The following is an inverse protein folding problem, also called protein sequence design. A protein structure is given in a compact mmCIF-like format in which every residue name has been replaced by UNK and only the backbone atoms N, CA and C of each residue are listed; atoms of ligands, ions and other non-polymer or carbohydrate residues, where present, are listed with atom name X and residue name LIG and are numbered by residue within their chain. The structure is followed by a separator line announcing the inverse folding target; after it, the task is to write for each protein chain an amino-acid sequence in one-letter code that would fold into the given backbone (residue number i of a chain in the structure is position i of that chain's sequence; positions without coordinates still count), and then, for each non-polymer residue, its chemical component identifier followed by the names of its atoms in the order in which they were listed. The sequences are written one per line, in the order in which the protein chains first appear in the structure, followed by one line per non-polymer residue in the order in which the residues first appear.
data_IF_078048409384
#
_entry.id   IF_078048409384
#
_cell.length_a   1.000
_cell.length_b   1.000
_cell.length_c   1.000
_cell.angle_alpha   90.00
_cell.angle_beta   90.00
_cell.angle_gamma   90.00
#
_symmetry.space_group_name_H-M   'P 1'
#
loop_
_entity.id
_entity.type
_entity.pdbx_description
1 polymer ?
#
# COMPACT_ATOMS: atom_id res chain seq x y z
N UNK A 1 28.07 13.42 -36.09
CA UNK A 1 26.99 13.85 -35.01
C UNK A 1 26.34 12.87 -34.06
N UNK A 2 27.00 12.87 -33.07
CA UNK A 2 26.58 11.19 -31.73
C UNK A 2 25.82 11.88 -31.35
N UNK A 3 24.51 11.14 -31.80
CA UNK A 3 23.47 11.03 -30.40
C UNK A 3 23.85 11.25 -29.00
N UNK A 4 23.61 11.74 -28.36
CA UNK A 4 23.97 11.44 -26.69
C UNK A 4 23.44 10.16 -25.69
N UNK A 5 23.68 9.40 -25.07
CA UNK A 5 22.80 7.99 -24.75
C UNK A 5 22.22 8.63 -24.19
N UNK A 6 21.74 9.37 -23.59
CA UNK A 6 20.24 9.71 -23.01
C UNK A 6 18.89 9.68 -24.51
N UNK A 7 19.17 10.19 -25.56
CA UNK A 7 18.52 10.29 -27.07
C UNK A 7 18.87 8.53 -27.58
N UNK A 8 19.37 7.80 -27.27
CA UNK A 8 19.32 6.47 -27.41
C UNK A 8 18.45 5.83 -26.43
N UNK A 9 18.37 6.08 -25.41
CA UNK A 9 17.88 5.45 -24.49
C UNK A 9 15.54 6.08 -24.70
N UNK A 10 15.71 7.49 -25.03
CA UNK A 10 14.77 7.78 -25.24
C UNK A 10 13.95 6.86 -26.44
N UNK A 11 14.58 6.98 -27.70
CA UNK A 11 14.44 5.83 -29.08
C UNK A 11 14.16 4.46 -28.48
N UNK A 12 14.72 4.11 -27.34
CA UNK A 12 14.92 2.18 -27.75
C UNK A 12 13.26 1.93 -26.50
N UNK A 13 12.79 2.80 -25.47
CA UNK A 13 11.91 3.44 -24.79
C UNK A 13 10.54 3.60 -25.69
N UNK A 14 10.05 4.45 -26.44
CA UNK A 14 9.38 4.27 -27.38
C UNK A 14 9.14 2.91 -28.16
N UNK A 15 9.97 2.40 -28.94
CA UNK A 15 10.24 1.64 -29.81
C UNK A 15 9.22 0.11 -28.83
N UNK A 16 10.00 -0.05 -27.53
CA UNK A 16 9.41 -1.07 -26.69
C UNK A 16 7.95 -0.60 -26.19
N UNK A 17 7.85 0.72 -26.15
CA UNK A 17 5.70 1.20 -25.75
C UNK A 17 5.03 1.11 -27.13
N UNK A 18 5.71 1.29 -28.06
CA UNK A 18 4.70 1.00 -29.22
C UNK A 18 4.62 -0.70 -29.24
N UNK A 19 5.65 -1.65 -29.61
CA UNK A 19 5.59 -2.97 -29.72
C UNK A 19 4.70 -3.54 -28.30
N UNK A 20 4.85 -2.94 -26.98
CA UNK A 20 3.77 -2.94 -26.22
C UNK A 20 2.70 -2.95 -26.54
N UNK A 21 1.66 -1.47 -26.94
CA UNK A 21 0.65 -1.49 -27.23
C UNK A 21 0.10 -2.28 -28.62
N UNK A 22 1.13 -2.13 -29.63
CA UNK A 22 0.92 -3.36 -30.49
C UNK A 22 0.68 -5.06 -29.95
N UNK A 23 0.73 -5.46 -29.06
CA UNK A 23 1.59 -6.34 -28.09
C UNK A 23 -0.43 -7.28 -27.81
N UNK A 24 -0.54 -5.74 -27.07
CA UNK A 24 -1.49 -5.86 -26.44
C UNK A 24 -3.37 -5.44 -27.29
N UNK A 25 -3.12 -5.32 -28.20
CA UNK A 25 -4.02 -5.05 -29.42
C UNK A 25 -4.92 -6.70 -29.90
N UNK A 26 -3.80 -7.80 -29.56
CA UNK A 26 -4.19 -8.46 -30.34
C UNK A 26 -5.02 -9.75 -29.40
N UNK A 27 -4.64 -9.18 -27.99
CA UNK A 27 -5.33 -10.13 -27.06
C UNK A 27 -6.47 -9.45 -26.32
N UNK A 28 -7.59 -10.21 -26.84
CA UNK A 28 -9.06 -9.19 -25.98
C UNK A 28 -8.82 -9.56 -24.88
N UNK A 29 -8.28 -9.00 -23.88
CA UNK A 29 -8.15 -9.46 -22.11
C UNK A 29 -9.08 -7.93 -22.17
N UNK A 30 -9.83 -7.90 -21.52
CA UNK A 30 -10.65 -6.97 -20.77
C UNK A 30 -9.81 -6.41 -19.80
N UNK A 31 -8.99 -5.67 -20.10
CA UNK A 31 -8.32 -4.32 -18.81
C UNK A 31 -8.80 -3.76 -17.82
N UNK A 32 -9.85 -3.88 -18.01
CA UNK A 32 -11.39 -3.50 -16.85
C UNK A 32 -11.54 -4.80 -15.67
N UNK A 33 -11.62 -5.80 -15.95
CA UNK A 33 -11.56 -7.18 -15.16
C UNK A 33 -10.12 -7.57 -14.80
N UNK A 34 -9.04 -7.23 -15.45
CA UNK A 34 -7.74 -7.84 -14.71
C UNK A 34 -7.36 -6.67 -13.82
N UNK A 35 -7.84 -5.13 -13.98
CA UNK A 35 -7.44 -4.60 -12.78
C UNK A 35 -8.58 -4.51 -11.95
N UNK A 36 -9.64 -5.23 -11.76
CA UNK A 36 -10.61 -5.32 -10.55
C UNK A 36 -9.98 -6.48 -9.58
N UNK A 37 -9.47 -7.68 -10.48
CA UNK A 37 -8.93 -8.82 -9.98
C UNK A 37 -7.60 -8.58 -9.62
N UNK A 38 -6.58 -7.63 -9.51
CA UNK A 38 -5.56 -7.14 -9.29
C UNK A 38 -5.50 -6.80 -7.61
N UNK A 39 -6.99 -5.80 -7.92
CA UNK A 39 -7.08 -5.34 -7.03
C UNK A 39 -7.79 -5.75 -5.81
N UNK A 40 -8.61 -6.25 -6.09
CA UNK A 40 -9.58 -7.79 -5.10
C UNK A 40 -9.02 -8.46 -4.44
N UNK A 41 -7.40 -9.02 -4.91
CA UNK A 41 -6.90 -10.17 -4.43
C UNK A 41 -5.61 -9.35 -4.01
N UNK A 42 -5.18 -8.31 -4.22
CA UNK A 42 -4.23 -7.13 -3.11
C UNK A 42 -5.00 -6.91 -1.93
N UNK A 43 -6.54 -6.72 -1.89
CA UNK A 43 -7.48 -6.37 -0.92
C UNK A 43 -7.55 -7.84 -0.02
N UNK A 44 -7.79 -8.46 -0.26
CA UNK A 44 -7.65 -9.91 0.35
C UNK A 44 -6.63 -10.32 1.22
N UNK A 45 -5.47 -10.46 0.21
CA UNK A 45 -3.85 -10.51 0.96
C UNK A 45 -3.97 -9.72 2.02
N UNK A 46 -3.82 -8.09 2.32
CA UNK A 46 -3.71 -7.60 2.81
C UNK A 46 -4.71 -7.87 3.85
N UNK A 47 -5.84 -8.26 3.61
CA UNK A 47 -6.51 -8.49 5.06
C UNK A 47 -7.04 -9.73 5.82
N UNK A 48 -5.88 -10.55 5.18
CA UNK A 48 -5.67 -12.04 5.61
C UNK A 48 -6.53 -12.99 5.37
N UNK A 49 -7.38 -12.51 4.47
CA UNK A 49 -8.67 -13.13 3.79
C UNK A 49 -7.98 -14.68 3.65
N UNK A 50 -6.90 -15.17 3.23
CA UNK A 50 -6.20 -16.33 2.89
C UNK A 50 -4.86 -16.58 4.15
N UNK A 51 -4.84 -17.44 4.56
CA UNK A 51 -4.10 -17.59 5.74
C UNK A 51 -2.30 -17.48 5.32
N UNK A 52 -1.95 -17.37 6.42
CA UNK A 52 -0.39 -17.47 6.04
C UNK A 52 0.02 -19.01 5.13
N UNK A 53 1.29 -18.72 4.43
CA UNK A 53 1.63 -20.10 3.84
C UNK A 53 0.62 -20.36 2.97
N UNK A 54 -0.60 -20.35 3.13
CA UNK A 54 -1.43 -21.10 1.98
C UNK A 54 -1.04 -20.79 0.33
N UNK A 55 -1.00 -22.05 -0.44
CA UNK A 55 -0.70 -22.16 -1.69
C UNK A 55 -2.06 -21.13 -2.38
N UNK A 56 -1.90 -20.30 -3.48
CA UNK A 56 -2.97 -19.88 -4.21
C UNK A 56 -2.67 -20.32 -5.14
N UNK A 57 -4.34 -21.18 -5.72
CA UNK A 57 -4.21 -21.62 -7.14
C UNK A 57 -5.11 -21.03 -7.83
N UNK A 58 -4.22 -20.57 -9.13
CA UNK A 58 -5.17 -20.19 -10.41
C UNK A 58 -6.19 -20.41 -10.73
N UNK A 59 -6.33 -21.52 -10.79
CA UNK A 59 -7.78 -22.90 -11.38
C UNK A 59 -8.83 -22.75 -10.31
N UNK A 60 -8.46 -22.47 -9.13
CA UNK A 60 -9.46 -22.28 -7.85
C UNK A 60 -9.89 -20.96 -8.08
N UNK A 61 -9.32 -19.70 -7.98
CA UNK A 61 -9.35 -18.51 -8.51
C UNK A 61 -9.56 -18.04 -9.60
N UNK A 62 -9.75 -18.52 -10.64
CA UNK A 62 -10.28 -18.16 -12.59
C UNK A 62 -11.65 -18.92 -11.55
N UNK A 63 -12.11 -20.11 -10.93
CA UNK A 63 -13.84 -20.49 -11.21
C UNK A 63 -14.33 -19.12 -10.24
N UNK A 64 -13.87 -18.47 -9.05
CA UNK A 64 -14.43 -17.67 -8.26
C UNK A 64 -14.46 -16.71 -8.89
N UNK A 65 -13.47 -16.08 -9.69
CA UNK A 65 -13.82 -14.63 -10.45
C UNK A 65 -14.31 -14.55 -11.47
N UNK A 66 -14.43 -16.21 -12.43
CA UNK A 66 -15.23 -16.18 -13.63
C UNK A 66 -13.74 -15.71 -14.73
N UNK A 67 -12.55 -15.64 -14.44
CA UNK A 67 -11.62 -15.15 -15.25
C UNK A 67 -10.64 -16.55 -16.02
N UNK A 68 -9.99 -16.25 -17.13
CA UNK A 68 -8.86 -17.30 -17.58
C UNK A 68 -7.70 -17.10 -16.46
N UNK A 69 -7.17 -18.90 -16.06
CA UNK A 69 -6.12 -19.09 -15.45
C UNK A 69 -5.01 -17.96 -15.59
N UNK A 70 -4.79 -17.51 -17.03
CA UNK A 70 -3.57 -16.69 -17.31
C UNK A 70 -3.49 -15.47 -16.74
N UNK A 71 -5.45 -14.91 -16.60
CA UNK A 71 -5.08 -13.47 -16.22
C UNK A 71 -5.08 -13.80 -14.23
N UNK A 72 -5.51 -14.67 -13.97
CA UNK A 72 -5.11 -14.65 -12.47
C UNK A 72 -3.68 -14.98 -12.04
N UNK A 73 -2.65 -15.80 -13.03
CA UNK A 73 -2.05 -15.76 -12.81
C UNK A 73 -0.63 -14.46 -12.94
N UNK A 74 -1.17 -13.55 -13.98
CA UNK A 74 -0.54 -12.43 -14.24
C UNK A 74 -0.73 -11.41 -13.27
N UNK A 75 -2.11 -11.37 -12.34
CA UNK A 75 -2.07 -10.54 -11.13
C UNK A 75 -1.50 -11.08 -10.23
N UNK A 76 -1.16 -12.54 -9.80
CA UNK A 76 -0.13 -12.78 -8.74
C UNK A 76 1.10 -12.80 -9.13
N UNK A 77 1.70 -13.06 -9.96
CA UNK A 77 3.09 -12.47 -10.84
C UNK A 77 2.80 -10.35 -9.90
N UNK A 78 2.30 -9.95 -10.34
CA UNK A 78 2.45 -8.57 -10.42
C UNK A 78 2.24 -8.38 -8.80
N UNK A 79 1.32 -9.13 -7.89
CA UNK A 79 1.48 -9.33 -6.20
C UNK A 79 3.08 -10.01 -5.82
N UNK A 80 3.31 -10.86 -6.47
CA UNK A 80 4.78 -11.17 -5.75
C UNK A 80 5.97 -10.09 -6.43
N UNK A 81 5.67 -9.36 -7.09
CA UNK A 81 6.63 -8.24 -7.57
C UNK A 81 7.04 -7.25 -6.44
N UNK A 82 6.07 -6.91 -5.88
CA UNK A 82 5.32 -6.30 -4.76
C UNK A 82 6.03 -6.86 -3.18
N UNK A 83 6.03 -8.58 -3.46
CA UNK A 83 6.24 -8.42 -2.39
C UNK A 83 5.15 -9.45 -1.08
N UNK A 84 3.82 -8.97 -1.29
CA UNK A 84 2.36 -9.79 -1.06
C UNK A 84 1.90 -11.38 -1.85
N UNK A 85 2.67 -12.17 -2.57
CA UNK A 85 2.97 -13.22 -2.68
C UNK A 85 4.09 -13.54 -2.74
N UNK A 86 4.81 -14.96 -2.36
CA UNK A 86 5.74 -15.70 -2.53
C UNK A 86 5.75 -16.48 -4.22
N UNK A 87 6.31 -16.38 -4.84
CA UNK A 87 6.59 -17.43 -5.98
C UNK A 87 7.74 -18.33 -6.14
N UNK A 88 7.68 -19.20 -6.42
CA UNK A 88 8.51 -20.51 -6.32
C UNK A 88 8.18 -20.70 -7.50
N UNK A 89 9.33 -21.75 -8.38
CA UNK A 89 9.45 -22.36 -10.06
C UNK A 89 8.75 -23.31 -9.58
N UNK A 90 8.10 -24.37 -9.86
CA UNK A 90 7.31 -25.78 -9.58
C UNK A 90 6.45 -25.91 -8.52
N UNK A 91 6.73 -24.70 -7.56
CA UNK A 91 5.68 -24.83 -6.72
C UNK A 91 4.41 -23.68 -6.75
N UNK A 92 4.44 -22.88 -7.61
CA UNK A 92 3.71 -21.90 -7.91
C UNK A 92 3.39 -21.02 -6.54
N UNK A 93 2.41 -20.17 -6.89
CA UNK A 93 2.03 -19.10 -5.84
C UNK A 93 1.51 -19.79 -4.41
N UNK A 94 2.27 -18.85 -3.32
CA UNK A 94 2.01 -18.51 -1.73
C UNK A 94 1.46 -17.55 -0.92
N UNK A 95 0.94 -17.19 -0.40
CA UNK A 95 1.35 -16.25 1.07
C UNK A 95 2.14 -15.97 1.65
N UNK A 96 2.95 -14.92 1.96
CA UNK A 96 4.35 -15.21 2.71
C UNK A 96 3.39 -15.73 4.33
N UNK A 97 4.85 -16.84 4.24
CA UNK A 97 4.76 -16.65 6.12
C UNK A 97 4.44 -15.97 7.16
N UNK A 98 4.18 -15.65 8.31
CA UNK A 98 4.37 -14.61 9.33
C UNK A 98 5.73 -14.60 9.83
N UNK A 99 6.59 -13.44 9.92
CA UNK A 99 8.22 -13.38 10.26
C UNK A 99 8.27 -12.03 11.61
N UNK A 100 8.23 -12.15 13.01
CA UNK A 100 8.40 -11.32 13.55
C UNK A 100 9.61 -10.27 13.39
N UNK A 101 10.77 -11.17 12.94
CA UNK A 101 11.79 -10.13 12.16
C UNK A 101 11.20 -8.85 10.68
N UNK A 102 10.75 -10.14 9.71
CA UNK A 102 10.25 -9.05 8.70
C UNK A 102 8.93 -8.11 8.70
N UNK A 103 8.31 -8.31 10.25
CA UNK A 103 7.18 -6.89 10.59
C UNK A 103 8.38 -5.95 10.99
N UNK A 104 9.42 -6.19 12.05
CA UNK A 104 10.13 -5.15 12.76
C UNK A 104 10.91 -4.39 10.99
N UNK A 105 11.92 -5.13 10.69
CA UNK A 105 12.13 -4.66 9.07
C UNK A 105 11.28 -3.59 7.98
N UNK A 106 10.38 -4.01 8.30
CA UNK A 106 9.03 -3.33 7.30
C UNK A 106 8.32 -1.91 8.26
N UNK A 107 8.45 -2.10 9.29
CA UNK A 107 8.79 -1.05 10.56
C UNK A 107 9.94 0.12 10.29
N UNK A 108 10.53 -0.30 10.23
CA UNK A 108 12.09 0.66 10.26
C UNK A 108 11.59 1.05 8.83
N UNK A 109 11.49 0.42 8.01
CA UNK A 109 11.57 1.05 6.36
C UNK A 109 10.36 1.94 6.64
N UNK A 110 8.83 1.56 6.77
CA UNK A 110 8.33 2.77 7.28
C UNK A 110 8.29 4.07 7.58
N UNK A 111 9.14 3.64 9.00
CA UNK A 111 9.30 4.94 9.94
C UNK A 111 10.18 5.99 9.19
N UNK A 112 11.22 5.28 8.08
CA UNK A 112 12.45 6.08 7.12
C UNK A 112 11.72 6.50 6.29
N UNK A 113 10.57 6.19 5.63
CA UNK A 113 10.05 6.54 4.55
C UNK A 113 8.78 7.67 4.67
N UNK A 114 8.39 7.29 5.68
CA UNK A 114 7.18 8.61 6.52
C UNK A 114 7.46 9.56 7.06
N UNK A 115 8.71 9.76 7.65
CA UNK A 115 9.37 10.33 8.48
C UNK A 115 10.09 11.58 7.09
N UNK A 116 10.75 10.79 6.43
CA UNK A 116 10.99 11.71 5.14
C UNK A 116 10.18 12.38 4.29
N UNK A 117 9.67 11.51 3.86
CA UNK A 117 8.32 11.66 2.86
C UNK A 117 7.23 12.90 3.62
N UNK A 118 7.38 13.01 4.66
CA UNK A 118 6.35 13.84 5.31
C UNK A 118 7.16 15.35 5.97
N UNK A 119 8.41 15.54 5.92
CA UNK A 119 9.39 16.26 6.01
C UNK A 119 9.26 17.05 4.28
N UNK A 120 9.13 16.38 3.62
CA UNK A 120 9.48 16.73 1.72
C UNK A 120 8.33 17.06 2.00
N UNK A 121 7.00 16.76 2.71
CA UNK A 121 5.61 17.54 2.19
C UNK A 121 4.95 18.74 3.00
N UNK A 122 6.14 18.50 4.24
CA UNK A 122 5.74 20.51 4.80
C UNK A 122 6.28 20.96 3.79
N UNK A 123 7.55 21.28 3.37
CA UNK A 123 8.36 22.07 2.60
C UNK A 123 7.53 22.08 1.57
N UNK A 124 6.84 21.19 0.89
CA UNK A 124 6.41 21.27 -0.91
C UNK A 124 4.98 21.64 -0.94
N UNK A 125 4.61 20.84 -0.07
CA UNK A 125 2.66 21.18 -0.19
C UNK A 125 1.95 21.75 -0.29
N UNK A 126 2.14 22.83 1.02
CA UNK A 126 1.30 24.27 1.10
C UNK A 126 0.12 24.16 1.27
N UNK A 127 -0.54 24.93 1.52
CA UNK A 127 -1.99 24.77 2.18
C UNK A 127 -2.93 24.07 1.58
N UNK A 128 -2.84 23.54 0.04
CA UNK A 128 -3.35 22.23 -0.30
C UNK A 128 -3.60 21.02 -0.08
N UNK A 129 -2.22 20.95 0.68
CA UNK A 129 -1.63 19.48 0.84
C UNK A 129 -2.16 19.35 2.79
N UNK A 130 -1.98 20.74 3.04
CA UNK A 130 -2.67 20.81 4.63
C UNK A 130 -4.47 20.24 4.87
N UNK A 131 -5.13 21.03 3.72
CA UNK A 131 -6.37 20.97 3.80
C UNK A 131 -6.58 19.12 3.39
N UNK A 132 -5.92 18.79 2.42
CA UNK A 132 -6.16 16.97 2.37
C UNK A 132 -5.51 16.25 3.37
N UNK A 133 -4.67 16.66 4.29
CA UNK A 133 -4.17 16.14 5.78
C UNK A 133 -5.23 15.84 6.67
N UNK A 134 -6.10 17.18 6.56
CA UNK A 134 -6.59 17.79 7.63
C UNK A 134 -7.64 16.40 7.54
N UNK A 135 -8.18 16.72 5.96
CA UNK A 135 -9.48 15.91 5.60
C UNK A 135 -8.96 14.55 6.04
N UNK A 136 -8.00 13.84 5.41
CA UNK A 136 -8.10 12.43 5.53
C UNK A 136 -7.96 11.80 7.24
N UNK A 137 -7.04 13.07 7.76
CA UNK A 137 -7.13 12.43 9.32
C UNK A 137 -8.76 13.04 10.08
N UNK A 138 -9.47 13.90 9.54
CA UNK A 138 -11.00 13.82 9.97
C UNK A 138 -11.59 12.59 9.46
N UNK A 139 -11.13 11.98 8.76
CA UNK A 139 -12.24 10.56 7.69
C UNK A 139 -11.47 9.58 8.98
N UNK A 140 -10.51 9.45 9.51
CA UNK A 140 -9.71 8.33 9.65
C UNK A 140 -10.20 8.36 11.61
N UNK A 141 -10.41 9.71 12.55
CA UNK A 141 -10.72 9.97 13.50
C UNK A 141 -11.81 9.33 13.92
N UNK A 142 -12.64 9.78 12.74
CA UNK A 142 -14.39 9.33 12.93
C UNK A 142 -14.49 8.12 12.41
N UNK A 143 -13.60 7.25 11.78
CA UNK A 143 -13.96 5.81 12.26
C UNK A 143 -13.04 5.25 13.36
N UNK A 144 -12.29 5.42 13.54
CA UNK A 144 -11.72 5.23 14.81
C UNK A 144 -12.15 4.96 16.24
N UNK A 145 -13.09 6.29 16.20
CA UNK A 145 -13.60 6.49 17.08
C UNK A 145 -15.30 5.90 17.64
N UNK A 146 -15.97 5.55 16.23
CA UNK A 146 -17.30 4.81 16.07
C UNK A 146 -16.54 3.15 16.54
N UNK A 147 -15.45 2.85 15.84
CA UNK A 147 -14.78 1.78 16.42
C UNK A 147 -14.50 1.22 17.51
N UNK A 148 -14.08 2.30 18.58
CA UNK A 148 -14.06 2.54 20.24
C UNK A 148 -15.01 2.05 20.57
N UNK A 149 -16.64 2.80 20.08
CA UNK A 149 -17.25 2.64 20.75
C UNK A 149 -18.08 1.42 20.41
N UNK A 150 -17.95 0.40 19.48
CA UNK A 150 -18.29 -0.84 19.23
C UNK A 150 -17.95 -1.93 19.99
N UNK A 151 -19.17 -3.02 20.29
CA UNK A 151 -18.56 -4.13 20.77
C UNK A 151 -18.14 -5.10 19.32
N UNK A 152 -18.88 -5.10 18.33
CA UNK A 152 -18.38 -6.10 16.83
C UNK A 152 -18.05 -4.86 16.36
N UNK A 153 -16.70 -4.44 15.50
CA UNK A 153 -16.53 -3.59 14.90
C UNK A 153 -16.30 -3.80 13.06
N UNK A 154 -16.85 -5.25 13.12
CA UNK A 154 -16.06 -5.98 11.76
C UNK A 154 -16.72 -5.01 10.71
N UNK A 155 -17.68 -4.55 10.67
CA UNK A 155 -18.14 -3.85 9.40
C UNK A 155 -17.52 -2.55 9.03
N UNK A 156 -16.77 -2.08 9.66
CA UNK A 156 -15.97 -1.02 10.26
C UNK A 156 -14.50 -1.31 9.63
N UNK A 157 -14.08 -1.98 9.64
CA UNK A 157 -12.57 -2.75 9.75
C UNK A 157 -11.99 -2.88 7.58
N UNK A 158 -13.03 -2.60 7.11
CA UNK A 158 -12.12 -2.29 5.60
C UNK A 158 -11.97 -0.82 5.51
N UNK A 159 -13.15 -0.30 5.93
CA UNK A 159 -13.12 1.45 5.73
C UNK A 159 -12.07 1.75 7.00
N UNK A 160 -11.80 1.36 8.21
CA UNK A 160 -10.81 1.92 8.63
C UNK A 160 -9.34 1.78 7.75
N UNK A 161 -8.86 0.41 7.30
CA UNK A 161 -7.88 0.28 6.55
C UNK A 161 -7.71 1.71 5.66
N UNK A 162 -8.72 1.28 4.89
CA UNK A 162 -8.92 2.42 3.74
C UNK A 162 -8.48 3.76 4.17
N UNK A 163 -9.11 4.30 5.34
CA UNK A 163 -8.90 5.58 5.93
C UNK A 163 -7.47 5.43 6.83
N UNK A 164 -6.72 4.86 7.52
CA UNK A 164 -5.64 4.57 7.80
C UNK A 164 -4.41 5.01 6.87
N UNK A 165 -4.53 3.77 5.59
CA UNK A 165 -3.83 4.46 4.45
C UNK A 165 -3.81 5.75 4.08
N UNK A 166 -5.08 5.97 3.88
CA UNK A 166 -5.49 7.25 3.02
C UNK A 166 -4.21 8.31 3.30
N UNK A 167 -4.77 8.26 5.23
CA UNK A 167 -3.73 9.23 6.06
C UNK A 167 -2.53 9.43 5.50
N UNK A 168 -1.54 8.11 5.76
CA UNK A 168 -0.29 7.93 5.68
C UNK A 168 0.39 7.81 4.38
N UNK A 169 -0.36 7.86 3.50
CA UNK A 169 -0.26 8.08 2.10
C UNK A 169 -0.72 9.99 1.42
N UNK A 170 -1.55 10.10 2.60
CA UNK A 170 -1.45 11.90 2.48
C UNK A 170 -0.52 12.54 3.01
N UNK A 171 0.00 12.14 4.23
CA UNK A 171 1.41 12.94 4.95
C UNK A 171 2.41 12.74 3.92
N UNK A 172 2.92 12.48 3.36
CA UNK A 172 3.73 11.68 2.45
C UNK A 172 3.76 12.65 0.80
N UNK A 173 2.26 12.69 0.51
CA UNK A 173 1.78 13.38 -0.89
C UNK A 173 2.93 14.15 -1.98
N UNK A 174 3.14 15.23 -1.06
CA UNK A 174 3.94 16.35 -1.53
C UNK A 174 5.47 16.14 -1.30
N UNK A 175 5.71 15.19 -1.36
CA UNK A 175 7.09 14.60 -1.37
C UNK A 175 7.80 15.14 -2.25
N UNK A 176 7.27 15.00 -3.33
CA UNK A 176 8.36 15.31 -4.71
C UNK A 176 9.27 14.26 -4.76
N UNK A 177 8.95 13.09 -4.53
CA UNK A 177 9.55 11.83 -4.96
C UNK A 177 8.47 10.71 -5.08
N UNK A 178 8.10 10.47 -6.46
CA UNK A 178 7.37 9.49 -6.70
C UNK A 178 7.82 7.79 -6.67
N UNK A 179 9.01 7.82 -6.67
CA UNK A 179 9.51 6.63 -6.27
C UNK A 179 9.58 6.72 -4.58
N UNK A 180 9.66 7.13 -3.55
CA UNK A 180 9.24 7.20 -2.22
C UNK A 180 8.02 7.16 -1.79
N UNK A 181 7.16 7.93 -2.67
CA UNK A 181 5.81 7.28 -2.70
C UNK A 181 5.31 5.88 -2.73
N UNK A 182 5.86 5.77 -4.15
CA UNK A 182 5.59 3.95 -4.59
C UNK A 182 6.20 3.23 -3.83
N UNK A 183 7.03 3.34 -3.41
CA UNK A 183 8.16 2.47 -2.30
C UNK A 183 7.11 2.53 -1.43
N UNK A 184 7.02 3.50 -0.49
CA UNK A 184 6.15 3.96 0.83
C UNK A 184 4.66 2.63 0.42
N UNK A 185 4.01 2.89 -0.41
CA UNK A 185 2.65 2.25 -0.48
C UNK A 185 3.02 0.49 -0.78
N UNK A 186 4.02 0.03 -1.23
CA UNK A 186 4.74 -1.31 -1.34
C UNK A 186 4.51 -1.93 0.19
N UNK A 187 5.77 -1.08 0.92
CA UNK A 187 5.91 -1.23 2.28
C UNK A 187 4.87 -1.23 2.99
N UNK A 188 4.02 -0.31 2.78
CA UNK A 188 2.58 -0.30 3.72
C UNK A 188 2.39 -1.68 3.55
N UNK A 189 1.95 -2.20 2.27
CA UNK A 189 0.84 -3.25 2.18
C UNK A 189 1.25 -4.33 2.78
N UNK A 190 2.68 -4.71 2.81
CA UNK A 190 3.69 -5.80 3.39
C UNK A 190 3.76 -5.64 4.44
N UNK A 191 3.78 -5.02 5.03
CA UNK A 191 3.43 -4.27 6.72
C UNK A 191 2.30 -4.82 7.06
N UNK A 192 1.15 -4.26 6.33
CA UNK A 192 -0.03 -4.69 6.79
C UNK A 192 -0.32 -5.99 6.97
N UNK A 193 -0.20 -6.89 5.78
CA UNK A 193 -0.40 -8.12 5.26
C UNK A 193 0.42 -8.82 6.94
N UNK A 194 1.60 -8.67 7.45
CA UNK A 194 2.45 -9.49 8.60
C UNK A 194 1.47 -8.90 9.77
N UNK A 195 1.11 -7.27 9.89
CA UNK A 195 0.46 -7.11 11.03
C UNK A 195 -0.67 -8.07 11.37
N UNK A 196 -1.68 -8.06 10.58
CA UNK A 196 -3.00 -8.18 10.77
C UNK A 196 -2.82 -9.89 11.89
N UNK A 197 -3.37 -9.76 12.50
CA UNK A 197 -3.77 -11.15 13.76
C UNK A 197 -4.91 -11.12 13.87
N UNK A 198 -4.81 -12.66 13.79
CA UNK A 198 -6.81 -13.17 13.78
C UNK A 198 -7.16 -12.93 14.86
N UNK A 199 -6.79 -12.58 15.84
CA UNK A 199 -7.50 -11.69 16.96
C UNK A 199 -7.75 -10.43 16.95
N UNK A 200 -8.83 -10.15 16.69
CA UNK A 200 -9.25 -8.73 16.43
C UNK A 200 -9.84 -7.78 17.21
N UNK A 201 -8.58 -7.99 18.10
CA UNK A 201 -9.12 -6.52 19.58
C UNK A 201 -8.15 -5.70 19.18
N UNK A 202 -8.84 -4.38 19.24
CA UNK A 202 -8.85 -2.92 18.44
C UNK A 202 -8.73 -2.74 19.98
N UNK A 203 -7.86 -3.07 20.61
CA UNK A 203 -7.14 -2.26 22.15
C UNK A 203 -6.43 -1.17 21.85
N UNK A 204 -5.42 -0.88 21.06
CA UNK A 204 -4.73 -0.23 20.28
C UNK A 204 -5.12 1.24 19.66
N UNK A 205 -6.94 1.34 19.49
CA UNK A 205 -7.40 2.56 18.61
C UNK A 205 -7.66 3.45 20.12
N UNK A 206 -7.52 2.92 20.69
CA UNK A 206 -7.14 4.69 21.68
C UNK A 206 -6.05 5.70 21.37
N UNK A 207 -5.13 4.68 21.65
CA UNK A 207 -3.88 5.03 21.39
C UNK A 207 -3.34 5.48 20.06
N UNK A 208 -4.09 5.12 18.53
CA UNK A 208 -3.96 5.50 17.29
C UNK A 208 -4.42 6.53 17.61
N UNK A 209 -6.18 6.86 18.01
CA UNK A 209 -6.32 8.09 17.87
C UNK A 209 -5.62 9.40 18.09
N UNK A 210 -5.07 9.06 19.52
CA UNK A 210 -4.45 10.11 19.78
C UNK A 210 -2.74 10.12 18.82
N UNK A 211 -2.06 9.42 18.65
CA UNK A 211 -0.82 9.87 17.69
C UNK A 211 -1.16 10.25 16.75
N UNK A 212 -1.98 9.45 15.12
CA UNK A 212 -2.80 10.45 14.37
C UNK A 212 -3.02 11.92 14.53
N UNK A 213 -3.62 12.35 15.56
CA UNK A 213 -3.61 13.58 16.20
C UNK A 213 -2.25 14.51 16.28
N UNK A 214 -1.45 14.04 17.35
CA UNK A 214 -0.63 14.45 17.03
C UNK A 214 0.46 14.04 16.18
N UNK A 215 0.52 13.74 15.54
CA UNK A 215 0.83 13.83 13.59
C UNK A 215 0.70 14.73 13.13
N UNK A 216 -0.36 15.16 12.80
CA UNK A 216 -1.36 16.06 12.03
C UNK A 216 -1.11 17.45 12.53
N UNK A 217 -1.20 17.62 13.98
CA UNK A 217 -0.67 18.78 14.76
C UNK A 217 0.49 18.96 14.54
N UNK A 218 1.74 18.01 14.50
CA UNK A 218 3.26 18.60 14.52
C UNK A 218 3.16 18.69 12.83
N UNK A 219 3.01 17.99 11.68
CA UNK A 219 3.00 18.31 10.35
C UNK A 219 2.29 20.09 9.95
N UNK A 220 1.35 20.29 10.59
CA UNK A 220 0.59 21.57 10.23
C UNK A 220 1.26 22.61 11.36
N UNK A 221 1.91 22.52 11.89
CA UNK A 221 3.22 23.52 12.27
C UNK A 221 4.57 23.54 11.91
N UNK A 222 4.69 22.43 10.87
CA UNK A 222 6.14 22.68 10.39
C UNK A 222 6.99 22.33 10.88
N UNK A 223 7.15 21.86 12.25
CA UNK A 223 8.00 21.07 12.66
C UNK A 223 8.30 19.71 12.79
N UNK A 224 9.38 19.87 12.06
CA UNK A 224 10.15 18.51 11.22
C UNK A 224 10.67 17.96 12.01
N UNK A 225 11.02 18.07 13.49
CA UNK A 225 11.61 17.15 14.74
C UNK A 225 11.10 17.00 15.48
N UNK A 226 9.72 17.55 15.89
CA UNK A 226 9.05 16.96 16.21
C UNK A 226 7.65 16.03 15.64
N UNK A 227 7.48 16.45 14.19
CA UNK A 227 6.92 15.43 13.19
C UNK A 227 7.48 13.95 13.07
N UNK A 228 8.45 14.13 12.85
CA UNK A 228 9.53 12.74 13.15
C UNK A 228 9.33 11.95 14.16
N UNK A 229 9.34 12.90 15.42
CA UNK A 229 9.16 12.26 16.88
C UNK A 229 8.02 10.90 17.21
N UNK A 230 6.90 12.07 16.20
CA UNK A 230 5.36 11.67 16.33
C UNK A 230 5.46 10.06 15.51
N UNK A 231 6.23 10.27 14.68
CA UNK A 231 5.88 9.38 13.32
C UNK A 231 6.87 8.25 14.05
N UNK A 232 7.46 8.23 14.77
CA UNK A 232 8.55 7.23 15.65
C UNK A 232 7.18 6.60 16.68
N UNK A 233 7.06 7.09 17.02
CA UNK A 233 6.18 6.93 18.61
C UNK A 233 4.90 5.71 18.26
N UNK A 234 4.38 6.61 17.06
CA UNK A 234 3.65 5.48 16.40
C UNK A 234 3.31 4.14 15.89
N UNK A 235 4.70 3.95 14.95
CA UNK A 235 5.21 3.03 14.29
C UNK A 235 5.90 2.05 15.34
N UNK A 236 6.06 2.39 16.58
CA UNK A 236 7.31 1.66 17.16
C UNK A 236 6.55 0.82 18.56
#
# INVERSE_FOLDING_TARGET
MKLSLISRFWYISEIIYSNLIQATQHTGIDMSQEVDLYQELKKRLISNAFEHGAKLRAELLREEFGCAASTVREALFRLSAIGLVHFQEQRGFRVPNRSVKKLIELTHLRVLLESEGTIMSIRNGGVAWEARLTAAHHKLSHIEKRIHDMDDPSDLVDIWFNSENEFHQTLISACGSEILYQTHGRIYAQFRQQLMVADRKFNFISENIQHHAEILDAALSGNESLTRAKIYDHLE
#
